data_IF_664516910797
#
_entry.id   IF_664516910797
#
_cell.length_a   1.000
_cell.length_b   1.000
_cell.length_c   1.000
_cell.angle_alpha   90.00
_cell.angle_beta   90.00
_cell.angle_gamma   90.00
#
_symmetry.space_group_name_H-M   'P 1'
#
loop_
_entity.id
_entity.type
_entity.pdbx_description
1 polymer ?
#
# COMPACT_ATOMS: atom_id res chain seq x y z
N UNK A 1 -10.35 -21.08 -2.46
CA UNK A 1 -9.64 -19.44 -1.86
C UNK A 1 -8.33 -19.95 -2.28
N UNK A 2 -7.36 -19.37 -2.84
CA UNK A 2 -6.37 -19.64 -3.10
C UNK A 2 -5.41 -18.87 -1.57
N UNK A 3 -4.57 -20.29 -1.51
CA UNK A 3 -3.92 -20.13 -0.06
C UNK A 3 -2.53 -19.18 -0.40
N UNK A 4 -2.43 -18.03 0.50
CA UNK A 4 -1.32 -16.86 0.93
C UNK A 4 -1.08 -16.88 1.56
N UNK A 5 0.99 -16.92 1.38
CA UNK A 5 1.74 -17.44 2.09
C UNK A 5 2.16 -16.07 2.35
N UNK A 6 3.19 -15.62 3.67
CA UNK A 6 3.16 -14.28 3.74
C UNK A 6 4.91 -14.16 4.72
N UNK A 7 5.87 -13.50 3.73
CA UNK A 7 7.23 -13.54 4.00
C UNK A 7 7.97 -12.38 3.20
N UNK A 8 8.53 -12.07 4.26
CA UNK A 8 9.63 -11.08 4.38
C UNK A 8 9.98 -10.45 3.10
N UNK A 9 10.06 -9.07 2.42
CA UNK A 9 10.50 -9.16 1.45
C UNK A 9 11.92 -8.72 1.32
N UNK A 10 12.40 -8.91 0.38
CA UNK A 10 14.52 -8.77 0.46
C UNK A 10 15.03 -7.63 -0.80
N UNK A 11 16.00 -7.53 -0.89
CA UNK A 11 16.54 -6.81 -1.81
C UNK A 11 16.10 -6.72 -2.97
N UNK A 12 15.94 -7.60 -3.43
CA UNK A 12 15.44 -8.38 -5.17
C UNK A 12 14.07 -8.00 -5.02
N UNK A 13 12.94 -7.42 -4.46
CA UNK A 13 11.96 -7.17 -4.06
C UNK A 13 11.97 -5.48 -4.39
N UNK A 14 12.81 -4.88 -4.12
CA UNK A 14 13.47 -3.34 -4.18
C UNK A 14 12.74 -3.24 -5.68
N UNK A 15 12.76 -3.47 -6.32
CA UNK A 15 12.74 -2.98 -7.92
C UNK A 15 11.08 -2.96 -8.18
N UNK A 16 10.80 -4.13 -8.21
CA UNK A 16 9.06 -4.13 -8.02
C UNK A 16 8.13 -3.52 -7.01
N UNK A 17 8.65 -2.93 -5.83
CA UNK A 17 7.99 -2.13 -5.30
C UNK A 17 7.65 -0.91 -5.73
N UNK A 18 9.08 -0.59 -5.91
CA UNK A 18 9.27 0.66 -7.01
C UNK A 18 8.18 0.87 -8.47
N UNK A 19 8.37 -0.28 -8.80
CA UNK A 19 7.83 0.25 -10.35
C UNK A 19 6.17 0.37 -9.68
N UNK A 20 5.69 -0.25 -8.64
CA UNK A 20 4.22 -0.08 -8.79
C UNK A 20 3.84 0.77 -8.44
N UNK A 21 5.07 1.41 -7.21
CA UNK A 21 4.61 2.83 -7.03
C UNK A 21 4.65 3.82 -8.19
N UNK A 22 5.61 3.91 -8.39
CA UNK A 22 6.23 4.98 -9.65
C UNK A 22 4.58 4.77 -11.07
N UNK A 23 4.43 3.54 -11.47
CA UNK A 23 3.31 3.54 -11.82
C UNK A 23 1.77 4.36 -11.00
N UNK A 24 1.56 4.29 -9.56
CA UNK A 24 0.51 5.05 -9.03
C UNK A 24 0.84 6.65 -8.96
N UNK A 25 1.88 6.87 -9.06
CA UNK A 25 2.33 8.21 -9.18
C UNK A 25 2.22 9.02 -10.13
N UNK A 26 2.69 8.42 -11.25
CA UNK A 26 2.44 8.69 -13.08
C UNK A 26 0.93 9.09 -12.95
N UNK A 27 0.20 7.69 -12.76
CA UNK A 27 -1.23 7.59 -12.66
C UNK A 27 -1.83 8.82 -12.38
N UNK A 28 -1.84 9.18 -11.20
CA UNK A 28 -2.54 9.93 -9.87
C UNK A 28 -2.00 11.25 -9.37
N UNK A 29 -0.55 11.65 -9.41
CA UNK A 29 0.11 12.74 -9.30
C UNK A 29 -0.52 14.16 -10.02
N UNK A 30 0.05 15.03 -9.87
CA UNK A 30 -0.21 16.16 -10.58
C UNK A 30 1.08 16.58 -10.90
N UNK A 31 1.69 16.54 -12.39
CA UNK A 31 3.51 17.27 -12.48
C UNK A 31 3.65 18.51 -12.50
N UNK A 32 2.39 18.98 -12.66
CA UNK A 32 2.09 20.55 -12.55
C UNK A 32 2.85 21.27 -11.35
N UNK A 33 2.14 20.17 -10.16
CA UNK A 33 2.09 20.60 -8.37
C UNK A 33 3.43 20.06 -8.17
N UNK A 34 4.23 19.61 -8.48
CA UNK A 34 5.54 19.04 -8.12
C UNK A 34 6.41 18.31 -8.78
N UNK A 35 7.89 18.15 -8.45
CA UNK A 35 8.70 17.43 -8.99
C UNK A 35 9.11 16.20 -8.95
N UNK A 36 8.04 15.60 -9.81
CA UNK A 36 7.92 14.05 -10.12
C UNK A 36 8.81 13.24 -10.16
N UNK A 37 9.85 13.83 -10.52
CA UNK A 37 11.47 12.95 -10.55
C UNK A 37 12.23 13.29 -9.16
N UNK A 38 11.93 13.94 -8.20
CA UNK A 38 12.48 14.34 -6.75
C UNK A 38 11.48 13.24 -6.33
N UNK A 39 10.21 12.93 -5.85
CA UNK A 39 9.26 12.58 -5.91
C UNK A 39 9.80 10.94 -5.99
N UNK A 40 10.08 10.56 -7.17
CA UNK A 40 10.30 9.02 -7.54
C UNK A 40 11.93 8.71 -6.35
N UNK A 41 12.83 9.69 -6.56
CA UNK A 41 13.81 9.30 -5.90
C UNK A 41 13.71 9.10 -4.81
N UNK A 42 13.02 9.87 -3.79
CA UNK A 42 12.29 10.02 -2.00
C UNK A 42 11.97 8.71 -1.89
N UNK A 43 11.10 7.89 -3.39
CA UNK A 43 10.18 6.84 -2.99
C UNK A 43 11.20 5.57 -2.86
N UNK A 44 12.02 5.68 -3.77
CA UNK A 44 12.90 4.58 -3.91
C UNK A 44 14.45 4.55 -2.83
N UNK A 45 14.11 5.52 -2.54
CA UNK A 45 14.93 5.78 -0.92
C UNK A 45 14.25 4.54 0.06
N UNK A 46 12.73 5.53 0.13
CA UNK A 46 11.88 4.81 1.23
C UNK A 46 11.58 3.90 1.50
N UNK A 47 12.04 2.80 0.22
CA UNK A 47 11.71 1.22 0.14
C UNK A 47 13.08 0.83 0.26
N UNK A 48 14.49 0.97 -0.07
CA UNK A 48 15.65 0.49 -0.36
C UNK A 48 15.85 0.25 1.47
N UNK A 49 15.40 1.51 2.36
CA UNK A 49 15.60 1.92 3.73
C UNK A 49 15.01 1.01 4.57
N UNK A 50 13.42 0.50 4.01
CA UNK A 50 12.57 -0.39 4.95
C UNK A 50 12.09 -1.41 4.61
N UNK A 51 13.33 -2.27 3.32
CA UNK A 51 12.30 -2.85 2.83
C UNK A 51 12.37 -4.24 4.01
N UNK A 52 12.75 -4.42 4.88
CA UNK A 52 12.71 -5.42 5.98
C UNK A 52 11.69 -5.25 6.64
N UNK A 53 10.81 -3.62 6.06
CA UNK A 53 9.34 -3.98 6.70
C UNK A 53 8.13 -4.26 6.18
N UNK A 54 8.96 -4.86 4.55
CA UNK A 54 7.60 -4.36 3.68
C UNK A 54 7.53 -6.82 3.77
N UNK A 55 6.02 -6.78 3.08
CA UNK A 55 5.90 -8.24 3.23
C UNK A 55 5.71 -8.98 2.24
N UNK A 56 6.37 -9.47 1.27
CA UNK A 56 5.75 -10.06 -0.05
C UNK A 56 4.52 -11.78 0.04
N UNK A 57 3.86 -11.34 -0.73
CA UNK A 57 2.32 -11.96 -0.28
C UNK A 57 2.79 -12.91 -1.71
N UNK A 58 2.72 -14.55 -1.51
CA UNK A 58 2.88 -15.51 -2.76
C UNK A 58 1.21 -16.36 -2.53
N UNK A 59 1.04 -16.93 -3.27
CA UNK A 59 0.12 -17.97 -3.86
C UNK A 59 0.69 -19.01 -4.91
N UNK A 60 1.01 -20.06 -3.95
CA UNK A 60 1.75 -21.53 -4.87
C UNK A 60 2.87 -21.11 -5.41
N UNK A 61 3.62 -20.45 -4.56
CA UNK A 61 4.89 -19.69 -4.64
C UNK A 61 5.45 -18.72 -5.45
N UNK A 62 3.71 -18.10 -6.50
CA UNK A 62 4.39 -16.96 -7.24
C UNK A 62 3.79 -15.21 -6.27
N UNK A 63 4.49 -14.74 -6.52
CA UNK A 63 4.96 -13.29 -5.96
C UNK A 63 3.20 -12.87 -6.78
N UNK A 64 2.43 -12.08 -6.12
CA UNK A 64 1.14 -11.84 -6.03
C UNK A 64 0.95 -10.02 -5.36
N UNK A 65 1.64 -10.26 -4.19
CA UNK A 65 1.63 -8.74 -4.04
C UNK A 65 2.20 -8.07 -3.05
N UNK A 66 2.06 -7.21 -2.38
CA UNK A 66 3.53 -6.64 -1.70
C UNK A 66 2.83 -5.56 -0.49
N UNK A 67 2.97 -5.29 0.56
CA UNK A 67 2.65 -4.19 1.74
C UNK A 67 3.72 -3.98 2.80
N UNK A 68 3.50 -3.31 3.31
CA UNK A 68 4.18 -2.74 4.84
C UNK A 68 2.97 -2.00 5.95
N UNK A 69 3.04 -2.54 6.84
CA UNK A 69 2.31 -2.85 7.63
C UNK A 69 3.40 -1.65 8.88
N UNK A 70 3.46 -0.87 9.66
CA UNK A 70 4.37 -0.48 11.00
C UNK A 70 3.66 0.21 11.70
N UNK A 71 3.96 0.03 12.89
CA UNK A 71 4.22 1.05 13.92
C UNK A 71 4.08 2.79 14.01
N UNK A 72 3.66 3.03 14.36
CA UNK A 72 3.57 4.76 14.40
C UNK A 72 3.20 5.30 16.01
N UNK A 73 3.42 6.93 16.05
CA UNK A 73 3.02 7.21 17.18
C UNK A 73 1.49 7.84 17.12
N UNK A 74 0.74 7.18 15.95
CA UNK A 74 -0.72 7.53 16.12
C UNK A 74 -1.41 6.37 15.85
N UNK A 75 -0.81 4.96 15.79
CA UNK A 75 -0.94 3.71 15.78
C UNK A 75 -0.41 2.93 14.81
N UNK A 76 -0.76 2.41 13.75
CA UNK A 76 -0.81 1.96 12.70
C UNK A 76 -0.49 2.13 11.53
N UNK A 77 0.27 2.27 10.61
CA UNK A 77 0.61 2.77 9.24
C UNK A 77 0.41 1.50 8.41
N UNK A 78 -0.49 1.60 7.31
CA UNK A 78 -0.54 0.58 6.06
C UNK A 78 0.00 1.13 4.88
N UNK A 79 1.06 1.42 4.74
CA UNK A 79 1.75 1.76 3.62
C UNK A 79 2.17 0.54 2.23
N UNK A 80 1.69 1.33 1.32
CA UNK A 80 2.10 0.61 -0.25
C UNK A 80 1.26 -0.82 0.01
N UNK A 81 0.16 -0.84 0.16
CA UNK A 81 -0.65 -2.42 -0.49
C UNK A 81 -0.90 -2.14 -2.17
N UNK A 82 -0.24 -3.11 -2.91
CA UNK A 82 0.15 -3.56 -4.13
C UNK A 82 -0.66 -4.93 -4.58
N UNK A 83 -1.16 -5.14 -5.17
CA UNK A 83 -1.74 -6.69 -5.96
C UNK A 83 -1.00 -6.27 -6.79
N UNK A 84 -0.92 -7.29 -7.71
CA UNK A 84 0.28 -7.39 -8.71
C UNK A 84 -0.84 -7.20 -9.72
N UNK A 85 -0.74 -6.71 -11.05
CA UNK A 85 -1.81 -6.47 -11.67
C UNK A 85 -2.77 -7.71 -12.65
N UNK A 86 -1.69 -9.07 -12.84
CA UNK A 86 -2.68 -10.13 -13.39
C UNK A 86 -3.15 -10.71 -12.36
N UNK A 87 -3.29 -10.31 -11.12
CA UNK A 87 -3.57 -10.89 -9.65
C UNK A 87 -4.83 -10.14 -9.00
N UNK A 88 -5.00 -9.18 -9.74
CA UNK A 88 -6.71 -7.85 -9.25
C UNK A 88 -7.65 -8.87 -9.32
N UNK A 89 -8.47 -8.22 -8.90
CA UNK A 89 -9.83 -8.40 -8.92
C UNK A 89 -10.39 -9.96 -8.44
N UNK A 90 -9.37 -10.45 -7.91
CA UNK A 90 -9.44 -12.02 -6.69
C UNK A 90 -9.72 -11.88 -5.63
N UNK A 91 -9.75 -10.80 -5.09
CA UNK A 91 -9.89 -10.92 -3.35
C UNK A 91 -8.83 -10.86 -2.45
N UNK A 92 -7.71 -10.61 -2.89
CA UNK A 92 -6.01 -10.94 -2.09
C UNK A 92 -6.02 -9.39 -1.79
N UNK A 93 -6.56 -8.51 -2.25
CA UNK A 93 -5.91 -7.55 -1.37
C UNK A 93 -7.13 -7.02 -0.19
N UNK A 94 -7.97 -7.57 0.03
CA UNK A 94 -9.27 -7.82 0.90
C UNK A 94 -8.59 -8.73 2.16
N UNK A 95 -8.30 -9.75 1.33
CA UNK A 95 -7.29 -10.98 2.59
C UNK A 95 -6.46 -10.30 3.40
N UNK A 96 -5.39 -9.27 2.20
CA UNK A 96 -4.08 -8.87 3.22
C UNK A 96 -4.80 -7.94 4.15
N UNK A 97 -6.02 -6.98 3.67
CA UNK A 97 -6.56 -5.74 4.33
C UNK A 97 -7.16 -6.55 5.98
N UNK A 98 -7.53 -7.70 5.56
CA UNK A 98 -8.28 -8.55 6.84
C UNK A 98 -7.23 -8.84 7.70
N UNK A 99 -6.19 -9.54 7.70
CA UNK A 99 -4.96 -9.62 8.08
C UNK A 99 -4.10 -8.81 8.81
N UNK A 100 -3.99 -7.55 7.68
CA UNK A 100 -3.42 -6.21 8.89
C UNK A 100 -4.46 -5.68 9.95
N UNK A 101 -5.54 -5.42 9.77
CA UNK A 101 -6.43 -5.36 10.80
C UNK A 101 -6.40 -6.26 12.20
N UNK A 102 -6.00 -7.67 11.61
CA UNK A 102 -5.92 -8.51 12.43
C UNK A 102 -5.10 -8.07 13.68
N UNK A 103 -3.43 -7.83 12.83
CA UNK A 103 -2.49 -7.86 13.47
C UNK A 103 -2.26 -6.58 14.20
N UNK A 104 -2.89 -5.55 13.68
CA UNK A 104 -2.22 -4.41 14.08
C UNK A 104 -3.36 -4.10 15.51
N UNK A 105 -4.60 -4.47 15.46
CA UNK A 105 -5.54 -4.54 17.13
C UNK A 105 -5.37 -3.29 17.45
N UNK A 106 -5.50 -2.27 16.72
CA UNK A 106 -5.33 -1.19 17.14
C UNK A 106 -5.96 -0.23 15.67
N UNK A 107 -6.05 1.65 15.66
CA UNK A 107 -6.23 1.83 14.49
C UNK A 107 -5.38 1.87 13.39
N UNK A 108 -5.61 2.34 12.22
CA UNK A 108 -4.61 1.85 11.26
C UNK A 108 -4.95 3.16 10.34
N UNK A 109 -4.07 4.01 9.55
CA UNK A 109 -4.07 4.85 8.74
C UNK A 109 -3.58 4.65 7.53
N UNK A 110 -3.53 5.42 6.62
CA UNK A 110 -2.98 5.38 5.26
C UNK A 110 -3.19 6.25 4.35
N UNK A 111 -2.33 6.41 3.32
CA UNK A 111 -2.27 7.71 2.47
C UNK A 111 -2.90 6.60 0.90
N UNK A 112 -3.82 7.44 0.36
CA UNK A 112 -4.55 6.98 -1.03
C UNK A 112 -4.79 8.46 -1.80
N UNK A 113 -4.53 7.75 -3.22
CA UNK A 113 -4.63 8.82 -4.61
C UNK A 113 -6.19 8.83 -4.36
N UNK A 114 -6.21 10.43 -4.21
CA UNK A 114 -7.99 10.53 -4.69
C UNK A 114 -8.46 10.15 -5.34
N UNK A 115 -7.98 10.36 -6.31
CA UNK A 115 -8.34 9.43 -8.16
C UNK A 115 -8.22 8.07 -8.14
N UNK A 116 -7.63 7.21 -6.76
CA UNK A 116 -7.67 5.67 -6.95
C UNK A 116 -9.35 5.25 -6.41
N UNK A 117 -10.50 5.37 -7.26
CA UNK A 117 -11.75 5.34 -6.87
C UNK A 117 -11.73 3.72 -6.53
N UNK A 118 -10.74 2.19 -7.16
CA UNK A 118 -10.81 1.41 -6.44
C UNK A 118 -10.42 0.65 -4.94
N UNK A 119 -8.96 1.50 -5.05
CA UNK A 119 -8.52 1.72 -3.74
C UNK A 119 -9.16 2.02 -2.27
N UNK A 120 -10.36 3.20 -2.74
CA UNK A 120 -10.52 3.79 -1.66
C UNK A 120 -11.84 2.72 -1.36
N UNK A 121 -12.67 2.05 -2.52
CA UNK A 121 -14.21 1.10 -1.99
C UNK A 121 -13.18 0.36 -1.78
N UNK A 122 -12.34 -0.38 -1.64
CA UNK A 122 -12.07 -1.62 -0.76
C UNK A 122 -11.74 -1.29 0.70
N UNK A 123 -10.80 0.03 0.73
CA UNK A 123 -10.56 0.48 2.26
C UNK A 123 -12.51 1.01 2.96
N UNK A 124 -12.99 0.97 2.20
CA UNK A 124 -14.30 1.95 3.20
C UNK A 124 -14.62 0.61 3.43
N UNK A 125 -14.94 -0.64 2.42
CA UNK A 125 -15.62 -1.80 2.86
C UNK A 125 -15.02 -2.82 3.59
N UNK A 126 -14.08 -2.29 4.69
CA UNK A 126 -13.31 -2.62 5.48
C UNK A 126 -12.89 -1.43 6.62
N UNK A 127 -14.31 -0.83 6.61
CA UNK A 127 -14.28 0.32 7.80
C UNK A 127 -13.46 1.65 7.63
N UNK A 128 -12.63 1.47 6.84
CA UNK A 128 -11.98 2.99 6.63
C UNK A 128 -13.00 4.29 6.34
N UNK A 129 -12.61 5.17 6.86
CA UNK A 129 -13.08 6.90 6.25
C UNK A 129 -11.84 7.83 6.05
N UNK A 130 -11.73 8.42 5.07
CA UNK A 130 -11.00 9.23 4.88
C UNK A 130 -11.46 10.44 6.11
N UNK A 131 -10.29 10.88 6.53
CA UNK A 131 -10.33 11.93 7.90
C UNK A 131 -9.75 12.97 7.62
N UNK A 132 -8.89 13.01 6.20
CA UNK A 132 -7.93 14.18 6.05
C UNK A 132 -7.75 14.24 4.52
N UNK A 133 -8.16 15.61 3.99
CA UNK A 133 -7.60 15.35 2.57
C UNK A 133 -6.21 16.20 3.13
N UNK A 134 -5.13 15.75 1.95
CA UNK A 134 -3.83 16.13 2.33
C UNK A 134 -3.36 17.44 1.20
N UNK A 135 -3.66 16.77 0.11
CA UNK A 135 -3.69 17.51 -1.27
C UNK A 135 -4.58 17.55 -2.06
N UNK A 136 -4.71 18.19 -3.14
CA UNK A 136 -5.67 17.61 -4.42
C UNK A 136 -5.42 16.13 -4.53
N UNK A 137 -4.53 15.46 -4.62
CA UNK A 137 -4.09 14.28 -5.01
C UNK A 137 -4.31 13.25 -3.86
N UNK A 138 -4.18 13.70 -2.77
CA UNK A 138 -3.85 12.47 -1.56
C UNK A 138 -4.58 12.66 -0.71
N UNK A 139 -4.81 11.39 0.14
CA UNK A 139 -6.15 11.90 1.26
C UNK A 139 -5.54 10.72 2.41
N UNK A 140 -5.97 10.80 3.79
CA UNK A 140 -5.52 10.00 4.56
C UNK A 140 -6.85 9.12 4.79
N UNK A 141 -7.05 7.89 5.22
CA UNK A 141 -7.99 7.09 5.62
C UNK A 141 -7.97 6.59 6.54
N UNK A 142 -8.87 6.17 7.49
CA UNK A 142 -8.67 5.70 9.16
C UNK A 142 -9.88 4.95 9.46
N UNK A 143 -9.28 3.71 10.10
CA UNK A 143 -9.92 2.58 10.80
C UNK A 143 -9.65 2.97 11.62
N UNK A 144 -10.49 2.75 12.87
CA UNK A 144 -10.40 2.84 14.52
C UNK A 144 -10.69 1.32 15.11
N UNK A 145 -9.65 1.15 16.40
CA UNK A 145 -9.80 -0.49 16.22
C UNK A 145 -10.49 -0.86 17.11
#
# INVERSE_FOLDING_TARGET
MPELTFLPATDEDVSAIYDLCKDLVNRYEDPASMDIDRVLLWILDKIQSNIAKYTCVREAGEKVAYYCLAESNDGWELDDLYVLAQHRNRGIGSEILERCISEASASIFLYVFTGNAGAIRLYERHGFSCVQQVSKTRQIMRRDG
#
